data_IF_158205012235
#
_entry.id   IF_158205012235
#
_cell.length_a   1.000
_cell.length_b   1.000
_cell.length_c   1.000
_cell.angle_alpha   90.00
_cell.angle_beta   90.00
_cell.angle_gamma   90.00
#
_symmetry.space_group_name_H-M   'P 1'
#
loop_
_entity.id
_entity.type
_entity.pdbx_description
1 polymer ?
#
# COMPACT_ATOMS: atom_id res chain seq x y z
N UNK A 1 -11.51 -8.33 -11.30
CA UNK A 1 -11.90 -7.26 -10.57
C UNK A 1 -11.10 -6.18 -11.48
N UNK A 2 -11.86 -5.46 -11.60
CA UNK A 2 -11.55 -3.67 -12.55
C UNK A 2 -11.17 -2.60 -11.33
N UNK A 3 -10.53 -1.95 -11.64
CA UNK A 3 -9.79 -0.67 -10.74
C UNK A 3 -10.91 0.20 -10.52
N UNK A 4 -11.68 0.64 -9.11
CA UNK A 4 -12.85 1.77 -8.64
C UNK A 4 -11.94 3.05 -8.91
N UNK A 5 -12.56 4.27 -9.27
CA UNK A 5 -12.85 5.29 -9.14
C UNK A 5 -13.07 5.80 -8.23
N UNK A 6 -12.19 6.41 -7.16
CA UNK A 6 -12.85 7.37 -5.94
C UNK A 6 -12.75 8.30 -6.33
N UNK A 7 -11.57 9.13 -6.93
CA UNK A 7 -11.69 10.92 -7.75
C UNK A 7 -11.05 10.55 -8.95
N UNK A 8 -11.06 11.55 -9.43
CA UNK A 8 -10.17 11.40 -10.90
C UNK A 8 -8.90 10.53 -10.72
N UNK A 9 -7.89 11.55 -10.17
CA UNK A 9 -6.67 10.46 -9.83
C UNK A 9 -6.55 9.61 -8.59
N UNK A 10 -7.49 9.38 -7.54
CA UNK A 10 -7.19 8.16 -7.54
C UNK A 10 -7.89 7.01 -7.42
N UNK A 11 -7.40 5.90 -7.77
CA UNK A 11 -8.26 4.54 -7.64
C UNK A 11 -7.74 3.64 -6.75
N UNK A 12 -9.40 3.03 -6.20
CA UNK A 12 -9.21 1.75 -5.21
C UNK A 12 -8.75 1.10 -6.63
N UNK A 13 -7.97 -0.58 -6.09
CA UNK A 13 -7.48 -1.55 -6.61
C UNK A 13 -7.48 -2.44 -5.11
N UNK A 14 -6.74 -3.43 -5.56
CA UNK A 14 -7.06 -4.66 -5.03
C UNK A 14 -7.77 -5.68 -5.02
N UNK A 15 -8.08 -6.44 -3.79
CA UNK A 15 -9.11 -7.47 -3.88
C UNK A 15 -10.37 -7.45 -3.09
N UNK A 16 -11.44 -8.20 -3.22
CA UNK A 16 -12.54 -8.42 -2.44
C UNK A 16 -12.13 -10.15 -2.01
N UNK A 17 -11.76 -10.46 -0.61
CA UNK A 17 -11.91 -11.82 -0.28
C UNK A 17 -13.66 -12.28 0.26
N UNK A 18 -14.63 -13.00 -0.45
CA UNK A 18 -16.07 -13.75 -0.07
C UNK A 18 -15.92 -14.84 1.41
N UNK A 19 -14.48 -15.48 1.12
CA UNK A 19 -14.13 -16.73 1.28
C UNK A 19 -13.15 -16.98 2.67
N UNK A 20 -12.45 -15.60 3.10
CA UNK A 20 -11.72 -15.44 3.98
C UNK A 20 -12.98 -15.58 5.63
N UNK A 21 -12.54 -16.59 6.48
CA UNK A 21 -13.69 -16.91 7.18
C UNK A 21 -13.12 -16.26 8.62
N UNK A 22 -11.77 -16.09 8.75
CA UNK A 22 -10.74 -15.71 9.98
C UNK A 22 -9.71 -14.55 9.36
N UNK A 23 -9.96 -13.58 10.27
CA UNK A 23 -8.87 -12.25 10.19
C UNK A 23 -8.00 -12.82 11.14
N UNK A 24 -6.53 -12.92 10.66
CA UNK A 24 -5.47 -13.15 11.70
C UNK A 24 -5.61 -13.96 12.60
N UNK A 25 -6.12 -15.01 12.54
CA UNK A 25 -6.35 -16.65 12.80
C UNK A 25 -7.24 -16.79 14.09
N UNK A 26 -7.87 -15.49 14.51
CA UNK A 26 -8.75 -15.52 15.41
C UNK A 26 -9.95 -14.55 15.52
N UNK A 27 -10.28 -13.60 15.01
CA UNK A 27 -11.34 -12.58 14.44
C UNK A 27 -12.27 -13.34 13.82
N UNK A 28 -13.77 -13.86 13.78
CA UNK A 28 -14.42 -14.24 12.69
C UNK A 28 -15.02 -13.08 11.57
N UNK A 29 -14.51 -13.65 10.57
CA UNK A 29 -15.41 -12.92 9.04
C UNK A 29 -16.62 -13.45 8.34
N UNK A 30 -17.70 -13.29 9.35
CA UNK A 30 -18.80 -13.78 8.82
C UNK A 30 -19.11 -13.43 7.16
N UNK A 31 -18.80 -11.97 6.74
CA UNK A 31 -18.80 -11.28 5.55
C UNK A 31 -18.03 -11.74 4.89
N UNK A 32 -16.81 -11.57 4.93
CA UNK A 32 -15.32 -12.06 4.23
C UNK A 32 -14.57 -11.02 4.75
N UNK A 33 -13.73 -10.10 3.47
CA UNK A 33 -12.83 -9.01 4.13
C UNK A 33 -12.80 -8.21 2.63
N UNK A 34 -11.61 -7.27 2.86
CA UNK A 34 -11.35 -6.72 1.32
C UNK A 34 -9.65 -6.48 1.81
N UNK A 35 -8.55 -6.44 0.71
CA UNK A 35 -7.18 -5.84 0.97
C UNK A 35 -7.33 -4.96 -0.20
N UNK A 36 -7.09 -3.93 0.77
CA UNK A 36 -7.81 -2.56 -0.31
C UNK A 36 -6.11 -2.04 -0.73
N UNK A 37 -5.45 -2.02 -1.62
CA UNK A 37 -4.77 -1.27 -2.34
C UNK A 37 -5.27 0.58 -3.24
N UNK A 38 -4.47 1.15 -2.90
CA UNK A 38 -4.58 2.84 -3.57
C UNK A 38 -3.72 2.99 -4.77
N UNK A 39 -4.18 3.52 -5.90
CA UNK A 39 -3.41 4.51 -6.71
C UNK A 39 -3.43 5.54 -6.80
N UNK A 40 -2.87 5.87 -6.75
CA UNK A 40 -2.55 7.66 -7.06
C UNK A 40 -2.04 8.18 -8.35
N UNK A 41 -2.62 8.99 -9.45
CA UNK A 41 -1.79 9.41 -10.39
C UNK A 41 -1.65 11.23 -9.64
N UNK A 42 -0.27 11.74 -9.63
CA UNK A 42 0.42 12.93 -9.94
C UNK A 42 0.30 13.09 -11.79
N UNK A 43 0.79 14.14 -11.74
CA UNK A 43 1.42 14.90 -13.19
C UNK A 43 2.51 13.82 -13.76
N UNK A 44 3.48 13.82 -12.59
CA UNK A 44 4.88 13.60 -13.19
C UNK A 44 4.76 12.13 -12.39
N UNK A 45 4.38 11.55 -11.28
CA UNK A 45 5.01 10.39 -10.69
C UNK A 45 3.55 9.81 -10.26
N UNK A 46 4.00 8.32 -10.41
CA UNK A 46 2.32 7.20 -10.07
C UNK A 46 3.00 6.82 -8.84
N UNK A 47 2.15 6.71 -7.50
CA UNK A 47 2.02 5.90 -6.20
C UNK A 47 1.21 5.19 -6.26
N UNK A 48 1.42 3.71 -5.72
CA UNK A 48 0.34 2.38 -5.40
C UNK A 48 0.61 2.59 -3.81
N UNK A 49 -0.33 2.50 -3.07
CA UNK A 49 -0.33 2.57 -1.47
C UNK A 49 -0.91 0.98 -0.99
N UNK A 50 -0.56 0.28 -0.35
CA UNK A 50 0.06 -1.14 0.10
C UNK A 50 -0.15 -2.00 -1.31
N UNK A 51 -0.20 -3.29 -0.53
CA UNK A 51 -0.80 -4.40 -1.73
C UNK A 51 -1.89 -5.20 -1.08
N UNK A 52 -1.84 -6.36 -1.36
CA UNK A 52 -3.12 -7.60 -1.12
C UNK A 52 -2.03 -8.69 -0.56
N UNK A 53 -2.99 -9.35 0.19
CA UNK A 53 -3.00 -10.34 0.80
C UNK A 53 -2.38 -11.76 -0.39
N UNK A 54 -1.23 -12.41 -0.43
CA UNK A 54 -0.39 -13.07 -1.00
C UNK A 54 -1.35 -14.15 -1.84
N UNK A 55 -2.29 -14.90 -0.95
CA UNK A 55 -3.36 -15.44 -2.21
C UNK A 55 -4.44 -14.78 -3.34
N UNK A 56 -4.34 -13.25 -3.14
CA UNK A 56 -5.42 -12.67 -3.50
C UNK A 56 -4.42 -11.33 -4.51
N UNK A 57 -3.26 -11.87 -4.79
CA UNK A 57 -2.25 -11.25 -5.60
C UNK A 57 -2.68 -11.19 -7.10
N UNK A 58 -3.19 -12.22 -7.78
CA UNK A 58 -3.46 -12.58 -8.91
C UNK A 58 -4.58 -11.15 -9.28
N UNK A 59 -5.28 -10.43 -8.46
CA UNK A 59 -6.64 -10.02 -8.47
C UNK A 59 -6.19 -8.35 -8.67
N UNK A 60 -4.98 -7.85 -8.18
CA UNK A 60 -4.09 -7.16 -8.17
C UNK A 60 -3.01 -6.56 -9.20
N UNK A 61 -2.28 -7.80 -9.43
CA UNK A 61 -1.32 -7.57 -10.43
C UNK A 61 -2.15 -7.78 -12.03
N UNK A 62 -3.18 -8.39 -12.65
CA UNK A 62 -4.46 -7.77 -13.00
C UNK A 62 -4.59 -6.64 -13.47
N UNK A 63 -5.06 -5.91 -12.47
CA UNK A 63 -5.63 -4.19 -12.22
C UNK A 63 -4.32 -3.84 -12.90
N UNK A 64 -2.92 -3.91 -12.67
CA UNK A 64 -1.99 -2.94 -12.51
C UNK A 64 -1.10 -3.53 -14.28
N UNK A 65 -1.80 -4.28 -14.93
CA UNK A 65 -1.27 -4.23 -16.49
C UNK A 65 -1.43 -2.98 -16.84
N UNK A 66 -2.75 -2.52 -16.71
CA UNK A 66 -3.44 -1.25 -16.84
C UNK A 66 -2.22 0.10 -16.88
N UNK A 67 -1.78 -0.21 -16.01
CA UNK A 67 -0.52 1.02 -15.31
C UNK A 67 0.68 1.00 -15.96
N UNK A 68 0.78 2.04 -16.91
CA UNK A 68 1.83 1.87 -17.48
C UNK A 68 3.82 2.60 -16.68
N UNK A 69 3.52 3.17 -15.50
CA UNK A 69 4.58 3.55 -14.56
C UNK A 69 4.20 3.29 -13.38
N UNK A 70 5.25 2.91 -12.68
CA UNK A 70 5.07 3.05 -10.87
C UNK A 70 6.51 3.66 -10.74
N UNK A 71 5.84 4.85 -9.87
CA UNK A 71 7.42 5.51 -9.06
C UNK A 71 7.40 4.87 -7.72
N UNK A 72 6.47 4.63 -7.32
CA UNK A 72 6.99 4.78 -6.27
C UNK A 72 5.43 3.10 -5.77
N UNK A 73 5.95 2.50 -4.43
CA UNK A 73 4.61 1.53 -3.95
C UNK A 73 5.46 1.91 -2.43
N UNK A 74 4.11 2.33 -1.35
CA UNK A 74 4.60 2.90 -0.36
C UNK A 74 3.78 1.62 0.64
N UNK A 75 4.71 1.56 1.53
CA UNK A 75 4.15 -0.06 2.69
C UNK A 75 4.10 0.70 3.58
N UNK A 76 3.00 0.90 4.23
CA UNK A 76 2.07 1.60 5.49
C UNK A 76 2.50 0.61 6.48
N UNK A 77 2.92 -0.26 6.28
CA UNK A 77 2.64 -1.62 7.05
C UNK A 77 3.32 -2.86 6.61
N UNK A 78 3.72 -3.84 7.77
CA UNK A 78 4.45 -5.02 7.18
C UNK A 78 4.27 -5.96 7.00
N UNK A 79 2.74 -5.61 8.02
CA UNK A 79 1.77 -7.38 8.14
C UNK A 79 1.73 -7.88 6.47
N UNK A 80 1.53 -9.41 6.37
CA UNK A 80 1.51 -10.01 5.36
C UNK A 80 0.39 -9.36 4.25
N UNK A 81 -0.82 -9.34 5.14
CA UNK A 81 -2.39 -8.90 4.16
C UNK A 81 -1.76 -7.49 3.61
N UNK A 82 -1.32 -6.51 4.08
CA UNK A 82 -0.67 -5.52 3.19
C UNK A 82 0.45 -5.48 2.91
N UNK A 83 1.35 -6.30 2.94
CA UNK A 83 3.02 -6.00 2.25
C UNK A 83 3.00 -7.09 1.72
N UNK A 84 2.57 -8.21 1.81
CA UNK A 84 2.82 -9.96 1.58
C UNK A 84 3.66 -9.99 -0.26
N UNK A 85 2.27 -8.82 -0.91
CA UNK A 85 2.37 -8.74 -2.81
C UNK A 85 3.84 -7.66 -2.94
N UNK A 86 4.33 -7.57 -2.02
CA UNK A 86 5.16 -6.39 -2.14
C UNK A 86 6.60 -6.31 -3.63
N UNK A 87 6.88 -7.86 -3.35
CA UNK A 87 8.05 -8.52 -3.86
C UNK A 87 7.70 -8.71 -5.58
N UNK A 88 6.01 -9.13 -5.56
CA UNK A 88 5.64 -9.71 -7.24
C UNK A 88 5.31 -7.94 -7.87
N UNK A 89 4.96 -6.97 -7.04
CA UNK A 89 4.36 -5.73 -7.61
C UNK A 89 5.96 -5.08 -7.39
N UNK A 90 7.05 -5.40 -6.85
CA UNK A 90 8.88 -4.56 -7.55
C UNK A 90 9.13 -5.28 -8.90
N UNK A 91 9.15 -6.58 -8.92
CA UNK A 91 8.54 -7.01 -9.44
C UNK A 91 8.76 -6.90 -11.35
N UNK A 92 7.37 -6.55 -11.53
CA UNK A 92 6.58 -5.73 -12.26
C UNK A 92 6.38 -4.69 -12.92
N UNK A 93 7.67 -3.69 -11.81
CA UNK A 93 7.60 -2.42 -12.04
C UNK A 93 9.56 -1.93 -10.96
N UNK A 94 10.45 -2.49 -11.89
CA UNK A 94 11.64 -2.57 -11.51
C UNK A 94 12.10 -1.55 -11.09
N UNK A 95 11.56 -0.23 -11.49
CA UNK A 95 12.22 1.34 -11.26
C UNK A 95 11.72 1.65 -9.98
N UNK A 96 10.45 1.53 -9.97
CA UNK A 96 9.91 1.48 -8.31
C UNK A 96 10.83 2.01 -6.95
N UNK A 97 10.54 2.30 -6.58
CA UNK A 97 10.69 2.79 -5.01
C UNK A 97 10.14 2.08 -3.99
N UNK A 98 10.74 1.35 -2.36
CA UNK A 98 9.73 1.00 -1.62
C UNK A 98 9.89 2.33 -0.72
N UNK A 99 8.55 2.98 -0.84
CA UNK A 99 8.56 4.22 0.59
C UNK A 99 7.90 3.49 1.33
N UNK A 100 8.80 4.02 2.77
CA UNK A 100 8.67 2.78 4.28
C UNK A 100 9.20 3.54 5.16
N UNK A 101 8.39 3.19 6.15
CA UNK A 101 9.51 3.97 7.73
C UNK A 101 10.91 3.36 7.93
N UNK A 102 11.37 3.94 8.58
CA UNK A 102 12.92 3.58 9.15
C UNK A 102 12.60 2.42 9.68
N UNK A 103 11.42 1.78 10.54
CA UNK A 103 11.17 0.85 11.45
C UNK A 103 10.93 -0.37 10.53
N UNK A 104 10.26 -0.05 9.61
CA UNK A 104 9.56 -0.95 8.95
C UNK A 104 10.56 -1.30 7.51
N UNK A 105 11.72 -0.73 7.39
CA UNK A 105 12.85 -1.24 6.33
C UNK A 105 12.95 -2.59 6.52
N UNK A 106 13.88 -2.74 8.08
CA UNK A 106 14.38 -3.58 9.17
C UNK A 106 13.01 -5.13 8.45
N UNK A 107 12.17 -4.75 9.43
CA UNK A 107 10.86 -5.99 9.23
C UNK A 107 10.91 -6.44 7.22
N UNK A 108 10.49 -5.51 6.43
CA UNK A 108 10.35 -5.46 4.94
C UNK A 108 11.58 -6.43 4.45
N UNK A 109 12.87 -6.37 4.87
CA UNK A 109 14.21 -6.52 4.64
C UNK A 109 14.23 -7.98 4.78
N UNK A 110 13.76 -8.32 6.07
CA UNK A 110 13.85 -9.90 7.10
C UNK A 110 12.64 -10.59 6.51
N UNK A 111 11.60 -10.09 6.27
CA UNK A 111 10.11 -10.41 6.11
C UNK A 111 9.85 -10.91 4.12
N UNK A 112 10.05 -10.65 3.78
CA UNK A 112 10.12 -10.63 2.33
C UNK A 112 11.26 -10.20 1.91
N UNK A 113 12.80 -10.00 2.07
CA UNK A 113 13.80 -9.93 1.28
C UNK A 113 13.70 -8.89 -0.05
N UNK A 114 13.13 -7.56 0.36
CA UNK A 114 13.44 -6.43 -0.22
C UNK A 114 14.68 -6.11 -0.43
N UNK A 115 15.14 -5.85 -1.97
CA UNK A 115 16.61 -5.52 -1.59
C UNK A 115 17.27 -3.84 -0.96
N UNK A 116 18.09 -3.49 -0.23
CA UNK A 116 18.41 -2.01 0.53
C UNK A 116 18.46 -0.94 -0.71
N UNK A 117 18.85 -1.09 -1.73
CA UNK A 117 18.49 -0.22 -2.43
C UNK A 117 17.05 -0.01 -3.24
N UNK A 118 16.84 -0.58 -2.39
CA UNK A 118 14.89 -0.55 -3.29
C UNK A 118 14.19 0.78 -2.84
N UNK A 119 14.35 1.10 -1.34
CA UNK A 119 14.11 1.41 -0.31
C UNK A 119 14.26 3.31 -0.37
N UNK A 120 13.05 3.85 -0.29
CA UNK A 120 13.02 5.12 0.09
C UNK A 120 12.95 5.37 1.87
N UNK A 121 13.36 5.49 2.10
CA UNK A 121 13.04 5.92 3.69
C UNK A 121 12.21 7.14 3.60
N UNK A 122 11.05 7.42 4.48
CA UNK A 122 10.52 8.73 5.06
C UNK A 122 10.35 9.03 6.23
N UNK A 123 10.40 10.38 6.87
CA UNK A 123 10.60 10.38 8.36
C UNK A 123 8.64 10.89 8.60
N UNK A 124 8.44 10.97 10.06
CA UNK A 124 7.21 11.86 10.17
C UNK A 124 7.22 12.95 9.90
N UNK A 125 5.92 13.54 9.47
CA UNK A 125 5.26 14.54 8.89
C UNK A 125 6.43 14.77 7.17
N UNK A 126 7.36 13.84 6.50
CA UNK A 126 7.50 14.67 5.41
C UNK A 126 6.60 14.12 4.37
N UNK A 127 7.17 14.79 3.51
CA UNK A 127 6.22 14.82 2.06
C UNK A 127 6.90 14.53 0.86
N UNK A 128 5.97 13.78 -0.13
CA UNK A 128 5.89 13.44 -1.41
C UNK A 128 5.59 14.14 -2.77
N UNK A 129 6.19 15.18 -3.11
CA UNK A 129 5.64 15.61 -4.58
C UNK A 129 5.18 14.77 -5.25
N UNK A 130 4.13 14.70 -6.09
CA UNK A 130 3.80 13.52 -7.16
C UNK A 130 3.30 14.53 -8.59
N UNK A 131 3.48 15.49 -8.69
CA UNK A 131 3.13 17.00 -9.58
C UNK A 131 2.23 17.10 -8.91
N UNK A 132 1.80 17.96 -8.36
CA UNK A 132 0.26 18.75 -7.98
C UNK A 132 -0.57 17.71 -7.39
N UNK A 133 0.12 16.87 -6.67
CA UNK A 133 -0.32 15.82 -5.16
C UNK A 133 0.66 15.90 -4.62
N UNK A 134 0.10 16.04 -3.22
CA UNK A 134 1.49 15.41 -2.36
C UNK A 134 0.36 14.87 -1.50
N UNK A 135 1.44 13.93 -1.37
CA UNK A 135 1.42 12.83 -0.36
C UNK A 135 2.30 13.25 1.30
N UNK A 136 1.47 13.50 2.29
CA UNK A 136 2.23 13.81 3.57
C UNK A 136 2.23 12.33 4.82
N UNK A 137 3.31 12.23 5.11
CA UNK A 137 3.31 10.53 6.27
C UNK A 137 2.89 11.23 7.17
N UNK A 138 2.24 10.57 8.14
CA UNK A 138 1.82 10.89 9.47
C UNK A 138 2.09 9.26 10.10
N UNK A 139 3.44 8.98 11.42
CA UNK A 139 3.79 7.84 11.61
C UNK A 139 2.42 7.83 12.95
N UNK A 140 2.02 6.78 12.65
CA UNK A 140 1.04 5.96 13.53
C UNK A 140 1.41 4.55 14.44
N UNK A 141 2.68 5.01 15.28
CA UNK A 141 2.98 3.50 15.91
C UNK A 141 2.01 2.69 16.88
N UNK A 142 2.37 1.55 16.40
CA UNK A 142 1.11 1.23 17.87
C UNK A 142 -0.39 0.84 16.99
N UNK A 143 -0.78 1.58 16.35
CA UNK A 143 -1.78 1.32 15.38
C UNK A 143 -1.94 0.33 14.26
N UNK A 144 -1.50 -0.73 14.17
CA UNK A 144 -1.46 -1.52 15.17
C UNK A 144 0.30 -2.41 15.64
N UNK A 145 0.68 -2.24 14.67
CA UNK A 145 2.33 -2.26 14.50
C UNK A 145 2.99 -1.22 14.96
N UNK A 146 4.45 -1.85 15.40
CA UNK A 146 5.59 -0.52 15.48
C UNK A 146 5.83 -0.15 14.15
N UNK A 147 5.71 -0.25 13.61
CA UNK A 147 5.86 0.18 12.25
C UNK A 147 5.37 1.54 11.21
N UNK A 148 4.04 1.01 11.56
CA UNK A 148 2.71 1.66 11.11
C UNK A 148 2.44 3.56 10.76
N UNK A 149 2.27 3.64 9.64
CA UNK A 149 2.28 5.23 9.21
C UNK A 149 0.87 5.08 8.52
N UNK A 150 0.44 6.27 8.33
CA UNK A 150 -0.51 6.68 6.99
C UNK A 150 -0.12 7.82 6.14
N UNK A 151 -0.34 7.80 5.03
CA UNK A 151 -0.50 8.26 4.18
C UNK A 151 -1.68 9.87 4.00
N UNK A 152 -1.57 11.05 4.12
CA UNK A 152 -2.55 11.65 3.91
C UNK A 152 -2.12 12.79 2.62
N UNK A 153 -2.98 13.02 1.74
CA UNK A 153 -3.02 13.37 0.02
C UNK A 153 -3.63 14.62 0.33
N UNK A 154 -2.69 15.79 0.27
CA UNK A 154 -3.20 17.12 1.07
C UNK A 154 -4.22 17.55 -0.06
N UNK A 155 -4.24 17.91 -1.36
CA UNK A 155 -5.18 18.87 -2.44
C UNK A 155 -6.72 17.97 -2.34
N UNK A 156 -6.44 16.29 -2.50
CA UNK A 156 -8.04 15.97 -1.89
C UNK A 156 -8.52 15.42 -0.53
N UNK A 157 -8.05 15.97 0.77
CA UNK A 157 -8.44 15.45 1.81
C UNK A 157 -8.28 14.43 2.31
N UNK A 158 -7.33 13.22 1.47
CA UNK A 158 -7.73 11.64 1.72
C UNK A 158 -6.35 11.48 2.86
N UNK A 159 -7.40 10.46 3.53
CA UNK A 159 -6.54 10.03 4.47
C UNK A 159 -6.34 8.06 4.32
N UNK A 160 -5.06 7.89 3.97
CA UNK A 160 -5.12 6.26 3.42
C UNK A 160 -4.43 5.80 5.01
N UNK A 161 -5.43 4.98 6.09
CA UNK A 161 -5.11 4.70 6.96
C UNK A 161 -4.82 3.71 7.19
N UNK A 162 -3.89 2.99 6.00
CA UNK A 162 -3.78 1.21 6.74
C UNK A 162 -4.83 1.02 7.57
N UNK A 163 -5.07 -0.11 8.63
CA UNK A 163 -5.86 -1.06 9.41
C UNK A 163 -6.69 -0.02 10.03
N UNK A 164 -6.41 1.54 9.92
CA UNK A 164 -6.88 2.09 11.09
C UNK A 164 -8.51 2.47 10.41
N UNK A 165 -9.19 2.46 11.10
CA UNK A 165 -10.83 2.80 10.72
C UNK A 165 -11.01 1.28 9.72
N UNK A 166 -10.36 0.31 9.52
CA UNK A 166 -10.81 -0.94 8.88
C UNK A 166 -12.03 -1.53 9.45
N UNK A 167 -13.17 -2.55 8.86
CA UNK A 167 -14.29 -3.38 9.21
C UNK A 167 -14.27 -4.25 8.29
#
# INVERSE_FOLDING_TARGET
MKPRRITENVHWMGAVDWDRRLFDQLIPLPDGTSYNAYLVRGRDKTVLLDTVDPPMKGVLLEQLKEVERLDYLVSHHAEQDHSGSIPDVLAMFPEAKLVTSEKAKGMLEDLLRVPEGRFKVVADGETLDLGGKTLKFIYTPWVHWPETFVSYLVEEKILFSCDFFGS
#
